data_IF_310407152561
#
_entry.id   IF_310407152561
#
_cell.length_a   1.000
_cell.length_b   1.000
_cell.length_c   1.000
_cell.angle_alpha   90.00
_cell.angle_beta   90.00
_cell.angle_gamma   90.00
#
_symmetry.space_group_name_H-M   'P 1'
#
loop_
_entity.id
_entity.type
_entity.pdbx_description
1 polymer ?
#
# COMPACT_ATOMS: atom_id res chain seq x y z
N UNK A 1 8.47 -58.93 0.94
CA UNK A 1 9.67 -57.83 0.50
C UNK A 1 8.94 -57.03 -0.27
N UNK A 2 7.32 -56.96 -0.61
CA UNK A 2 6.90 -56.00 -0.97
C UNK A 2 6.21 -54.79 0.06
N UNK A 3 6.18 -55.05 1.34
CA UNK A 3 5.92 -53.83 2.65
C UNK A 3 7.21 -53.11 2.51
N UNK A 4 7.92 -53.40 2.30
CA UNK A 4 9.66 -52.72 2.77
C UNK A 4 8.98 -51.68 1.88
N UNK A 5 9.16 -51.70 0.24
CA UNK A 5 9.14 -50.81 -0.60
C UNK A 5 8.26 -49.51 -0.29
N UNK A 6 6.92 -50.45 0.14
CA UNK A 6 5.80 -49.33 0.49
C UNK A 6 6.32 -47.99 1.58
N UNK A 7 6.90 -48.02 2.74
CA UNK A 7 8.15 -47.76 3.79
C UNK A 7 8.90 -46.55 3.20
N UNK A 8 9.43 -47.16 2.05
CA UNK A 8 10.89 -46.70 1.61
C UNK A 8 10.06 -45.25 0.58
N UNK A 9 8.91 -45.36 -0.23
CA UNK A 9 8.21 -44.62 -1.01
C UNK A 9 7.61 -43.13 -0.12
N UNK A 10 6.96 -44.16 1.42
CA UNK A 10 6.38 -43.39 2.02
C UNK A 10 7.02 -42.24 3.14
N UNK A 11 8.14 -42.54 2.88
CA UNK A 11 9.54 -41.88 3.92
C UNK A 11 9.97 -40.48 2.84
N UNK A 12 9.77 -40.85 1.59
CA UNK A 12 10.23 -40.18 0.44
C UNK A 12 9.22 -38.49 0.53
N UNK A 13 8.25 -38.76 0.69
CA UNK A 13 7.17 -37.75 0.67
C UNK A 13 6.74 -36.60 1.34
N UNK A 14 7.58 -37.02 2.58
CA UNK A 14 7.20 -35.73 3.60
C UNK A 14 8.44 -34.79 3.71
N UNK A 15 9.87 -35.12 2.93
CA UNK A 15 10.32 -33.78 3.20
C UNK A 15 10.76 -32.74 2.07
N UNK A 16 9.06 -32.72 1.43
CA UNK A 16 8.73 -31.51 1.10
C UNK A 16 7.14 -30.69 1.41
N UNK A 17 7.91 -29.61 2.60
CA UNK A 17 7.12 -28.67 2.58
C UNK A 17 7.57 -27.82 4.18
N UNK A 18 9.06 -27.44 3.55
CA UNK A 18 9.77 -26.26 4.51
C UNK A 18 10.36 -25.33 3.72
N UNK A 19 8.98 -24.91 2.89
CA UNK A 19 9.11 -23.09 2.17
C UNK A 19 9.09 -22.30 3.36
N UNK A 20 10.38 -21.89 3.64
CA UNK A 20 11.00 -20.91 4.09
C UNK A 20 10.72 -19.38 3.43
N UNK A 21 9.50 -19.11 3.72
CA UNK A 21 8.84 -17.52 3.18
C UNK A 21 9.62 -17.34 2.30
N UNK A 22 10.02 -17.79 0.89
CA UNK A 22 10.47 -16.90 -0.35
C UNK A 22 9.83 -15.40 -0.19
N UNK A 23 10.21 -14.21 -0.01
CA UNK A 23 10.34 -13.21 -0.17
C UNK A 23 9.89 -12.96 -1.92
N UNK A 24 8.72 -12.60 -2.21
CA UNK A 24 8.55 -12.49 -3.51
C UNK A 24 9.75 -11.65 -4.15
N UNK A 25 10.79 -11.43 -4.94
CA UNK A 25 11.56 -10.91 -5.28
C UNK A 25 11.28 -11.61 -7.00
N UNK A 26 10.16 -10.49 -7.44
CA UNK A 26 10.42 -10.28 -8.53
C UNK A 26 10.56 -10.64 -10.21
N UNK A 27 8.89 -10.46 -9.81
CA UNK A 27 7.89 -11.29 -11.33
C UNK A 27 6.72 -10.12 -11.16
N UNK A 28 6.93 -8.81 -12.10
CA UNK A 28 6.49 -7.73 -12.80
C UNK A 28 6.68 -6.02 -12.50
N UNK A 29 8.19 -6.24 -12.33
CA UNK A 29 9.01 -5.23 -12.11
C UNK A 29 8.76 -3.61 -13.56
N UNK A 30 8.78 -2.34 -13.63
CA UNK A 30 8.89 -1.26 -14.41
C UNK A 30 10.68 -1.85 -14.62
N UNK A 31 11.28 -2.31 -16.26
CA UNK A 31 12.52 -2.32 -15.81
C UNK A 31 12.97 -0.71 -15.81
N UNK A 32 13.95 -0.54 -15.02
CA UNK A 32 14.84 0.40 -14.43
C UNK A 32 13.74 1.40 -13.58
N UNK A 33 12.58 0.86 -12.61
CA UNK A 33 12.13 1.98 -11.94
C UNK A 33 12.77 1.73 -10.53
N UNK A 34 13.12 2.83 -9.38
CA UNK A 34 13.16 2.42 -8.24
C UNK A 34 12.42 1.59 -7.32
N UNK A 35 12.76 1.08 -6.34
CA UNK A 35 11.68 0.05 -5.51
C UNK A 35 10.40 0.29 -5.26
N UNK A 36 10.83 1.60 -4.54
CA UNK A 36 9.52 2.28 -4.14
C UNK A 36 8.40 2.56 -4.94
N UNK A 37 8.72 2.56 -6.55
CA UNK A 37 7.17 2.36 -7.08
C UNK A 37 6.24 1.21 -7.49
N UNK A 38 6.85 -0.13 -6.99
CA UNK A 38 6.76 -1.27 -6.64
C UNK A 38 6.03 -1.29 -5.10
N UNK A 39 6.78 -0.92 -4.66
CA UNK A 39 7.05 -1.34 -3.06
C UNK A 39 6.99 -0.07 -2.08
N UNK A 40 6.22 0.88 -2.39
CA UNK A 40 6.54 2.18 -1.44
C UNK A 40 6.53 1.61 -0.05
N UNK A 41 7.40 1.07 0.59
CA UNK A 41 7.87 1.21 2.19
C UNK A 41 8.29 2.10 2.84
N UNK A 42 7.96 2.96 3.25
CA UNK A 42 8.98 3.90 4.32
C UNK A 42 8.76 3.88 5.86
N UNK A 43 10.02 3.44 6.82
CA UNK A 43 9.36 2.78 8.29
C UNK A 43 8.80 4.46 8.59
N UNK A 44 7.58 4.03 9.61
CA UNK A 44 7.18 4.99 10.58
C UNK A 44 6.69 5.98 9.41
N UNK A 45 6.27 5.54 8.48
CA UNK A 45 4.87 6.52 7.72
C UNK A 45 4.27 5.90 6.91
N UNK A 46 3.44 6.56 6.22
CA UNK A 46 2.23 6.25 5.45
C UNK A 46 2.58 6.77 4.47
N UNK A 47 2.92 5.46 3.22
CA UNK A 47 3.57 5.87 1.83
C UNK A 47 2.57 5.71 1.22
N UNK A 48 2.50 5.99 -0.31
CA UNK A 48 1.23 5.84 -1.25
C UNK A 48 2.56 6.81 -2.72
N UNK A 49 2.08 5.69 -4.13
CA UNK A 49 2.57 6.32 -5.33
C UNK A 49 1.57 6.56 -5.81
N UNK A 50 2.03 7.99 -6.66
CA UNK A 50 0.64 8.56 -7.64
C UNK A 50 1.21 8.30 -8.70
N UNK A 51 0.45 8.47 -9.78
CA UNK A 51 1.27 8.18 -11.35
C UNK A 51 -0.26 8.43 -12.56
N UNK A 52 0.70 9.61 -12.96
CA UNK A 52 0.05 10.08 -14.30
C UNK A 52 0.64 10.17 -15.83
N UNK A 53 0.03 9.57 -16.92
CA UNK A 53 0.13 9.22 -17.99
C UNK A 53 1.10 11.01 -18.40
N UNK A 54 1.85 10.82 -19.20
CA UNK A 54 2.33 12.24 -20.29
C UNK A 54 0.79 12.95 -20.38
N UNK A 55 0.45 14.39 -20.22
CA UNK A 55 0.07 14.76 -20.21
C UNK A 55 -0.71 15.27 -21.63
N UNK A 56 -1.78 16.07 -22.51
CA UNK A 56 -1.68 16.17 -24.22
C UNK A 56 -1.00 18.12 -24.01
N UNK A 57 -1.71 18.66 -22.77
CA UNK A 57 -1.41 19.78 -21.94
C UNK A 57 -1.10 20.18 -20.76
N UNK A 58 -0.61 21.63 -20.81
CA UNK A 58 -0.30 21.99 -19.20
C UNK A 58 1.30 21.27 -19.14
N UNK A 59 1.85 20.55 -20.02
CA UNK A 59 2.99 19.64 -19.69
C UNK A 59 3.62 19.00 -18.26
N UNK A 60 4.69 18.95 -18.24
CA UNK A 60 5.10 18.01 -16.27
C UNK A 60 4.41 18.64 -15.37
N UNK A 61 4.00 19.95 -15.35
CA UNK A 61 3.52 20.87 -14.01
C UNK A 61 1.86 20.38 -14.23
N UNK A 62 1.22 19.56 -15.00
CA UNK A 62 -0.16 19.23 -14.96
C UNK A 62 -0.22 17.78 -14.94
N UNK A 63 0.82 17.23 -15.28
CA UNK A 63 1.36 15.42 -15.42
C UNK A 63 1.21 15.40 -13.60
N UNK A 64 2.28 16.36 -13.28
CA UNK A 64 2.81 16.01 -11.44
C UNK A 64 1.17 16.49 -10.74
N UNK A 65 0.60 17.43 -10.88
CA UNK A 65 -0.87 17.71 -10.30
C UNK A 65 -1.86 16.55 -9.93
N UNK A 66 -1.90 15.72 -11.75
CA UNK A 66 -2.48 14.84 -11.93
C UNK A 66 -2.00 13.76 -10.63
N UNK A 67 -0.55 13.44 -10.60
CA UNK A 67 -0.06 12.46 -9.79
C UNK A 67 -0.47 12.44 -8.49
N UNK A 68 -0.20 13.81 -7.73
CA UNK A 68 -0.08 14.24 -6.33
C UNK A 68 -1.85 14.23 -5.91
N UNK A 69 -2.69 14.44 -6.93
CA UNK A 69 -4.33 14.19 -7.37
C UNK A 69 -4.61 12.93 -6.34
N UNK A 70 -4.07 12.20 -7.25
CA UNK A 70 -4.41 10.55 -7.08
C UNK A 70 -3.62 10.00 -5.99
N UNK A 71 -2.60 10.36 -5.87
CA UNK A 71 -2.03 10.05 -4.77
C UNK A 71 -2.76 10.28 -3.18
N UNK A 72 -2.87 11.55 -3.18
CA UNK A 72 -3.76 12.35 -1.59
C UNK A 72 -5.15 11.70 -1.97
N UNK A 73 -5.39 10.76 -2.93
CA UNK A 73 -7.09 10.39 -2.65
C UNK A 73 -7.07 8.96 -2.16
N UNK A 74 -6.13 8.32 -3.07
CA UNK A 74 -5.19 7.00 -1.89
C UNK A 74 -4.82 7.20 -0.98
N UNK A 75 -3.76 8.38 -0.39
CA UNK A 75 -3.74 8.33 1.44
C UNK A 75 -4.95 8.36 2.05
N UNK A 76 -6.18 9.21 1.49
CA UNK A 76 -7.74 9.93 2.17
C UNK A 76 -8.06 8.64 2.20
N UNK A 77 -8.63 7.38 1.42
CA UNK A 77 -8.42 6.36 1.05
C UNK A 77 -8.05 5.40 2.73
N UNK A 78 -6.96 5.70 2.72
CA UNK A 78 -5.66 4.55 3.56
C UNK A 78 -6.14 4.47 4.80
N UNK A 79 -6.00 6.47 5.35
CA UNK A 79 -6.53 6.71 6.26
C UNK A 79 -7.79 6.73 7.07
N UNK A 80 -8.87 6.94 6.33
CA UNK A 80 -10.26 6.68 6.54
C UNK A 80 -10.70 4.92 6.72
N UNK A 81 -10.13 4.29 6.21
CA UNK A 81 -10.03 2.70 6.17
C UNK A 81 -9.11 2.53 7.63
N UNK A 82 -8.05 2.93 7.61
CA UNK A 82 -7.45 2.64 9.04
C UNK A 82 -8.10 3.26 10.58
N UNK A 83 -9.02 4.69 10.51
CA UNK A 83 -10.25 5.29 11.20
C UNK A 83 -11.50 4.88 11.60
N UNK A 84 -11.94 4.02 10.32
CA UNK A 84 -12.85 3.08 10.35
C UNK A 84 -12.80 1.74 11.32
N UNK A 85 -11.31 1.01 10.72
CA UNK A 85 -11.10 -0.12 11.60
C UNK A 85 -10.94 -0.12 12.90
N UNK A 86 -9.74 0.95 13.60
CA UNK A 86 -10.17 1.93 14.82
C UNK A 86 -11.07 1.63 15.51
N UNK A 87 -12.02 2.73 15.14
CA UNK A 87 -13.62 2.48 15.34
C UNK A 87 -14.11 1.11 15.59
N UNK A 88 -14.42 0.56 14.91
CA UNK A 88 -14.81 -0.92 14.91
C UNK A 88 -14.38 -1.90 16.30
N UNK A 89 -13.04 -1.65 16.56
CA UNK A 89 -11.93 -2.90 17.33
C UNK A 89 -12.48 -1.76 18.38
N UNK A 90 -12.94 -0.98 19.10
CA UNK A 90 -13.47 0.59 20.17
C UNK A 90 -14.81 -0.61 20.71
N UNK A 91 -15.56 -0.20 19.66
CA UNK A 91 -16.56 -0.66 19.54
C UNK A 91 -17.39 -1.79 19.89
N UNK A 92 -16.47 -2.80 19.63
CA UNK A 92 -16.36 -4.34 19.44
C UNK A 92 -16.04 -4.62 21.22
N UNK A 93 -14.90 -4.32 21.36
CA UNK A 93 -13.89 -4.25 22.93
C UNK A 93 -15.03 -3.96 23.97
N UNK A 94 -16.13 -2.83 23.75
CA UNK A 94 -17.01 -2.46 24.51
C UNK A 94 -18.37 -2.35 24.51
N UNK A 95 -18.77 -3.89 24.86
CA UNK A 95 -19.89 -4.76 24.90
C UNK A 95 -21.14 -3.56 25.06
N UNK A 96 -21.49 -2.35 24.77
CA UNK A 96 -22.97 -1.61 24.87
C UNK A 96 -22.89 0.24 24.82
N UNK A 97 -21.35 0.76 24.00
CA UNK A 97 -21.06 1.69 23.95
C UNK A 97 -21.66 2.10 22.08
N UNK A 98 -22.78 2.37 21.63
CA UNK A 98 -22.79 2.54 20.38
C UNK A 98 -22.57 4.22 20.08
N UNK A 99 -20.52 3.98 19.64
CA UNK A 99 -20.20 5.64 19.34
C UNK A 99 -21.32 6.28 18.17
N UNK A 100 -21.61 7.40 18.78
CA UNK A 100 -22.44 8.34 17.67
C UNK A 100 -21.95 8.46 16.61
N UNK A 101 -23.03 8.07 15.25
CA UNK A 101 -22.25 8.02 13.68
C UNK A 101 -21.96 9.47 13.40
N UNK A 102 -22.13 10.92 14.16
CA UNK A 102 -21.78 12.05 13.87
C UNK A 102 -20.57 12.27 14.58
N UNK A 103 -19.65 11.52 15.49
CA UNK A 103 -18.70 11.40 16.29
C UNK A 103 -17.36 10.79 15.41
N UNK A 104 -17.79 9.52 14.76
CA UNK A 104 -16.80 9.00 13.58
C UNK A 104 -16.38 9.87 12.76
N UNK A 105 -17.87 10.25 12.01
CA UNK A 105 -17.69 11.15 10.75
C UNK A 105 -16.43 12.47 11.07
N UNK A 106 -17.01 13.05 11.97
CA UNK A 106 -15.98 14.07 12.55
C UNK A 106 -14.98 14.26 12.65
N UNK A 107 -14.35 12.57 13.06
CA UNK A 107 -12.89 12.02 13.19
C UNK A 107 -12.19 11.60 12.14
N UNK A 108 -13.50 10.80 11.30
CA UNK A 108 -12.68 10.36 10.37
C UNK A 108 -12.24 11.76 9.60
N UNK A 109 -12.94 12.69 9.15
CA UNK A 109 -12.59 13.92 8.49
C UNK A 109 -11.28 14.96 8.94
N UNK A 110 -11.65 14.87 10.34
CA UNK A 110 -9.89 15.52 10.83
C UNK A 110 -9.06 14.60 10.78
N UNK A 111 -8.85 13.34 10.69
CA UNK A 111 -7.90 12.31 10.54
C UNK A 111 -7.18 12.31 9.21
N UNK A 112 -8.43 12.45 7.88
CA UNK A 112 -7.60 12.69 6.65
C UNK A 112 -7.11 13.83 6.14
N UNK A 113 -8.02 14.83 6.79
CA UNK A 113 -7.16 16.48 6.80
C UNK A 113 -5.75 16.41 7.14
N UNK A 114 -5.63 15.89 8.51
CA UNK A 114 -4.15 16.05 9.03
C UNK A 114 -3.14 15.19 8.49
N UNK A 115 -3.46 14.28 7.82
CA UNK A 115 -2.84 12.94 7.18
C UNK A 115 -2.19 14.09 5.22
N UNK A 116 -3.57 14.78 4.96
CA UNK A 116 -3.40 15.24 3.85
C UNK A 116 -2.45 16.38 4.23
N UNK A 117 -2.20 17.12 5.07
CA UNK A 117 -1.92 18.18 5.38
C UNK A 117 -0.24 17.95 5.57
N UNK A 118 0.21 16.86 6.65
CA UNK A 118 1.41 16.42 6.59
C UNK A 118 1.98 15.68 5.22
N UNK A 119 1.40 15.12 4.70
CA UNK A 119 1.79 14.41 3.22
C UNK A 119 3.00 15.32 2.43
N UNK A 120 4.14 14.57 2.21
CA UNK A 120 4.99 15.05 1.21
C UNK A 120 5.38 14.74 0.13
N UNK A 121 5.80 15.20 -0.94
CA UNK A 121 6.24 14.12 -2.19
C UNK A 121 7.73 14.07 -1.43
N UNK A 122 8.69 12.97 -1.72
CA UNK A 122 9.81 12.59 -1.37
C UNK A 122 10.78 12.27 -2.60
N UNK A 123 10.12 11.77 -3.85
CA UNK A 123 10.81 11.47 -4.84
C UNK A 123 9.68 11.31 -5.77
N UNK A 124 10.52 11.78 -7.16
CA UNK A 124 9.55 11.42 -8.09
C UNK A 124 10.29 10.28 -9.29
N UNK A 125 9.98 9.59 -10.00
CA UNK A 125 10.44 8.97 -11.07
C UNK A 125 9.64 8.89 -12.59
N UNK A 126 10.40 9.17 -13.67
CA UNK A 126 9.44 9.20 -14.89
C UNK A 126 10.37 7.88 -15.69
N UNK A 127 8.84 7.37 -16.12
CA UNK A 127 9.27 6.29 -17.01
C UNK A 127 10.08 6.68 -18.88
N UNK A 128 11.24 6.09 -18.58
CA UNK A 128 11.46 6.86 -20.00
C UNK A 128 10.41 6.40 -21.15
N UNK A 129 10.25 4.74 -20.94
CA UNK A 129 9.65 4.55 -22.01
C UNK A 129 8.19 5.11 -22.60
N UNK A 130 7.07 4.87 -21.35
CA UNK A 130 5.82 5.42 -21.23
C UNK A 130 5.79 6.97 -21.14
N UNK A 131 6.81 7.75 -20.86
CA UNK A 131 6.61 9.04 -19.98
C UNK A 131 6.02 9.35 -18.94
N UNK A 132 5.16 7.96 -17.99
CA UNK A 132 4.63 8.05 -16.98
C UNK A 132 5.48 8.31 -15.81
N UNK A 133 4.70 9.75 -15.04
CA UNK A 133 5.25 10.32 -14.15
C UNK A 133 4.34 9.51 -12.48
N UNK A 134 5.76 8.69 -11.91
CA UNK A 134 5.46 8.13 -10.68
C UNK A 134 6.11 9.08 -9.89
N UNK A 135 5.07 9.60 -8.42
CA UNK A 135 5.41 10.13 -7.07
C UNK A 135 5.04 9.25 -6.14
N UNK A 136 6.07 9.52 -5.49
CA UNK A 136 6.65 8.93 -4.01
C UNK A 136 6.13 9.60 -3.05
N UNK A 137 4.54 9.75 -2.46
CA UNK A 137 4.04 10.56 -1.23
C UNK A 137 4.58 10.07 0.32
N UNK A 138 4.68 10.80 1.01
CA UNK A 138 4.23 10.03 2.48
C UNK A 138 3.98 11.39 3.14
N UNK A 139 3.17 10.44 4.12
CA UNK A 139 3.04 11.45 5.95
C UNK A 139 3.31 10.53 6.80
N UNK A 140 3.66 11.03 7.60
CA UNK A 140 4.32 10.47 9.34
C UNK A 140 2.64 9.71 9.69
N UNK A 141 2.98 8.72 10.53
CA UNK A 141 1.95 7.59 11.05
C UNK A 141 1.40 8.14 12.58
#
# INVERSE_FOLDING_TARGET
MTRLFIYLVAALLLLGCTGTGQKAADAGGIPGAPAWVMNPDKPGYTSVVGSAPKQDWGGRAAQLRVAEMKARQELAQIVRVQVESMNKFKTEDRSGSVSRTGDVETRLRSSVDLSLESARVIEEWTDPQSGELYIWLVTPN
#
